data_IF_150429206107
#
_entry.id   IF_150429206107
#
_cell.length_a   1.000
_cell.length_b   1.000
_cell.length_c   1.000
_cell.angle_alpha   90.00
_cell.angle_beta   90.00
_cell.angle_gamma   90.00
#
_symmetry.space_group_name_H-M   'P 1'
#
loop_
_entity.id
_entity.type
_entity.pdbx_description
1 polymer ?
#
# COMPACT_ATOMS: atom_id res chain seq x y z
N UNK A 1 -43.98 23.60 -47.38
CA UNK A 1 -42.26 22.59 -47.47
C UNK A 1 -41.46 22.89 -46.00
N UNK A 2 -41.32 22.18 -45.17
CA UNK A 2 -40.41 22.76 -43.71
C UNK A 2 -39.44 21.84 -44.38
N UNK A 3 -37.78 21.76 -44.62
CA UNK A 3 -36.68 20.72 -44.75
C UNK A 3 -36.48 20.58 -43.14
N UNK A 4 -37.00 19.61 -42.57
CA UNK A 4 -35.87 19.12 -41.38
C UNK A 4 -34.60 19.04 -41.40
N UNK A 5 -33.49 19.49 -40.90
CA UNK A 5 -32.46 19.15 -41.08
C UNK A 5 -32.12 18.44 -39.79
N UNK A 6 -31.83 16.91 -40.08
CA UNK A 6 -31.31 16.24 -38.84
C UNK A 6 -29.59 16.81 -38.14
N UNK A 7 -29.45 17.23 -37.36
CA UNK A 7 -27.99 17.50 -37.20
C UNK A 7 -27.71 16.25 -36.42
N UNK A 8 -26.69 15.17 -36.86
CA UNK A 8 -26.14 14.26 -36.13
C UNK A 8 -25.05 14.65 -35.74
N UNK A 9 -25.60 15.00 -34.40
CA UNK A 9 -24.34 15.30 -33.48
C UNK A 9 -23.53 13.81 -32.72
N UNK A 10 -22.61 13.74 -33.54
CA UNK A 10 -21.35 12.63 -32.98
C UNK A 10 -20.98 13.08 -31.86
N UNK A 11 -21.40 12.52 -31.42
CA UNK A 11 -20.53 12.16 -29.52
C UNK A 11 -19.10 11.96 -30.02
N UNK A 12 -18.10 12.36 -30.05
CA UNK A 12 -16.91 11.97 -29.85
C UNK A 12 -16.53 12.13 -28.62
N UNK A 13 -16.68 10.96 -27.47
CA UNK A 13 -16.55 10.70 -25.86
C UNK A 13 -14.74 10.69 -26.67
N UNK A 14 -14.24 11.86 -26.00
CA UNK A 14 -12.65 12.16 -25.57
C UNK A 14 -12.70 11.55 -24.24
N UNK A 15 -12.47 10.75 -24.25
CA UNK A 15 -12.07 10.02 -22.80
C UNK A 15 -10.71 11.07 -21.78
N UNK A 16 -11.69 11.82 -21.53
CA UNK A 16 -10.29 13.18 -20.67
C UNK A 16 -10.89 12.13 -19.39
N UNK A 17 -9.19 11.63 -19.15
CA UNK A 17 -9.22 10.87 -17.43
C UNK A 17 -8.85 12.20 -16.53
N UNK A 18 -10.07 12.19 -15.92
CA UNK A 18 -10.00 12.71 -15.13
C UNK A 18 -9.56 12.96 -13.43
N UNK A 19 -8.14 13.99 -13.35
CA UNK A 19 -7.70 13.72 -12.27
C UNK A 19 -8.62 13.31 -11.04
N UNK A 20 -8.01 12.00 -10.14
CA UNK A 20 -9.19 11.49 -9.21
C UNK A 20 -8.56 10.51 -7.56
N UNK A 21 -8.92 10.75 -6.61
CA UNK A 21 -8.89 9.48 -5.72
C UNK A 21 -9.11 8.65 -5.70
N UNK A 22 -8.56 7.65 -5.81
CA UNK A 22 -9.36 6.26 -6.29
C UNK A 22 -9.57 5.49 -4.78
N UNK A 23 -8.67 5.43 -3.69
CA UNK A 23 -8.62 5.40 -2.64
C UNK A 23 -8.33 5.66 -0.94
N UNK A 24 -8.97 5.48 -0.42
CA UNK A 24 -8.08 6.18 0.90
C UNK A 24 -8.48 7.45 1.04
N UNK A 25 -7.44 8.27 2.14
CA UNK A 25 -7.87 9.42 2.20
C UNK A 25 -6.68 10.61 1.37
N UNK A 26 -7.07 10.97 0.37
CA UNK A 26 -6.40 12.00 -0.71
C UNK A 26 -6.52 13.47 0.25
N UNK A 27 -6.71 13.70 1.59
CA UNK A 27 -6.74 15.35 2.16
C UNK A 27 -6.14 15.05 3.32
N UNK A 28 -6.44 14.35 3.87
CA UNK A 28 -5.64 14.50 5.23
C UNK A 28 -5.50 12.96 6.02
N UNK A 29 -4.94 12.08 5.13
CA UNK A 29 -4.51 10.43 5.64
C UNK A 29 -3.24 9.71 4.22
N UNK A 30 -3.74 8.42 4.45
CA UNK A 30 -3.67 7.76 3.26
C UNK A 30 -3.82 7.50 2.03
N UNK A 31 -3.66 7.87 1.06
CA UNK A 31 -4.49 7.53 0.11
C UNK A 31 -3.87 7.58 -1.45
N UNK A 32 -4.75 7.23 -2.60
CA UNK A 32 -4.08 6.53 -4.19
C UNK A 32 -4.66 7.32 -4.83
N UNK A 33 -4.20 8.09 -5.64
CA UNK A 33 -4.51 9.15 -6.42
C UNK A 33 -4.23 8.86 -8.05
N UNK A 34 -5.11 9.27 -9.24
CA UNK A 34 -4.26 9.22 -10.29
C UNK A 34 -4.68 10.50 -11.22
N UNK A 35 -3.29 11.25 -12.07
CA UNK A 35 -3.42 12.33 -12.18
C UNK A 35 -4.44 12.39 -13.52
N UNK A 36 -4.27 12.94 -14.12
CA UNK A 36 -5.02 13.28 -16.10
C UNK A 36 -4.36 13.22 -17.18
N UNK A 37 -2.71 12.94 -16.33
CA UNK A 37 -1.21 12.55 -17.24
C UNK A 37 -0.92 10.92 -17.16
N UNK A 38 -2.46 10.11 -16.26
CA UNK A 38 -1.79 8.88 -15.85
C UNK A 38 -0.60 8.41 -14.66
N UNK A 39 -0.03 9.50 -14.40
CA UNK A 39 0.83 9.45 -13.16
C UNK A 39 -0.12 9.03 -12.36
N UNK A 40 0.82 8.17 -10.90
CA UNK A 40 -0.20 7.09 -9.81
C UNK A 40 0.61 7.91 -8.46
N UNK A 41 0.22 8.11 -7.35
CA UNK A 41 0.50 8.48 -6.49
C UNK A 41 0.32 7.84 -5.31
N UNK A 42 0.45 6.97 -4.15
CA UNK A 42 0.24 6.17 -3.81
C UNK A 42 1.44 5.92 -1.64
N UNK A 43 0.36 7.30 -1.18
CA UNK A 43 1.25 7.51 -0.03
C UNK A 43 0.57 8.78 0.79
N UNK A 44 1.01 9.27 1.95
CA UNK A 44 0.50 10.33 2.51
C UNK A 44 0.01 12.15 1.81
N UNK A 45 -1.11 12.15 2.53
CA UNK A 45 -1.41 13.71 1.95
C UNK A 45 -2.06 14.73 3.05
N UNK A 46 -1.30 15.59 2.96
CA UNK A 46 -1.86 16.73 3.86
C UNK A 46 -2.43 17.42 3.25
N UNK A 47 -3.61 18.54 3.34
CA UNK A 47 -4.94 19.49 3.30
C UNK A 47 -4.72 19.42 1.48
N UNK A 48 -4.91 18.24 1.26
CA UNK A 48 -5.07 17.58 -0.59
C UNK A 48 -3.97 17.83 -1.55
N UNK A 49 -3.23 17.75 -0.56
CA UNK A 49 -1.49 17.27 -1.39
C UNK A 49 -0.66 16.45 -0.92
N UNK A 50 0.24 15.83 -2.26
CA UNK A 50 1.05 14.64 -1.50
C UNK A 50 2.36 15.49 -0.48
N UNK A 51 2.28 14.67 0.68
CA UNK A 51 2.88 14.96 1.95
C UNK A 51 3.76 13.41 2.19
N UNK A 52 4.90 13.73 3.74
CA UNK A 52 5.20 12.51 3.76
C UNK A 52 5.98 11.52 3.26
N UNK A 53 5.64 10.32 3.31
CA UNK A 53 6.63 8.87 2.72
C UNK A 53 5.06 8.67 1.81
N UNK A 54 5.60 8.61 0.37
CA UNK A 54 5.03 7.95 -0.80
C UNK A 54 5.74 7.20 -1.88
N UNK A 55 4.85 6.98 -2.85
CA UNK A 55 5.44 6.36 -3.96
C UNK A 55 4.57 6.90 -5.10
N UNK A 56 5.39 7.82 -6.42
CA UNK A 56 5.09 8.19 -7.45
C UNK A 56 5.37 7.51 -8.74
N UNK A 57 4.46 7.03 -9.13
CA UNK A 57 4.61 6.22 -10.79
C UNK A 57 4.41 6.74 -11.86
N UNK A 58 5.07 7.65 -12.57
CA UNK A 58 4.87 8.40 -13.69
C UNK A 58 4.63 7.58 -14.76
N UNK A 59 3.50 8.17 -15.69
CA UNK A 59 3.48 7.35 -16.94
C UNK A 59 4.49 7.26 -17.92
N UNK A 60 5.67 7.76 -18.12
CA UNK A 60 6.49 6.89 -18.62
C UNK A 60 7.25 6.00 -18.26
N UNK A 61 6.74 5.38 -17.31
CA UNK A 61 7.23 4.13 -16.14
C UNK A 61 8.50 4.49 -15.07
N UNK A 62 8.85 5.75 -14.89
CA UNK A 62 9.54 6.12 -14.17
C UNK A 62 8.92 5.66 -12.52
N UNK A 63 9.80 5.73 -11.61
CA UNK A 63 9.20 5.72 -10.10
C UNK A 63 9.54 7.13 -9.21
N UNK A 64 9.24 7.63 -8.10
CA UNK A 64 9.75 8.02 -6.82
C UNK A 64 9.74 7.30 -5.78
N UNK A 65 10.47 6.45 -5.16
CA UNK A 65 9.93 6.30 -3.79
C UNK A 65 10.36 7.30 -2.44
N UNK A 66 10.13 8.03 -1.74
CA UNK A 66 10.45 9.00 -0.90
C UNK A 66 9.57 9.96 -0.14
N UNK A 67 10.06 10.65 0.26
CA UNK A 67 9.68 12.11 1.29
C UNK A 67 8.90 12.67 -0.09
N UNK A 68 7.56 13.73 0.43
CA UNK A 68 7.14 14.16 -0.04
C UNK A 68 7.07 15.55 1.02
N UNK A 69 6.25 16.93 0.26
CA UNK A 69 6.81 18.00 0.89
C UNK A 69 5.67 19.10 0.38
N UNK A 70 4.60 19.13 0.57
CA UNK A 70 3.81 20.48 -0.64
C UNK A 70 3.26 19.90 -1.50
N UNK A 71 3.37 18.64 -2.33
CA UNK A 71 3.37 18.06 -3.84
C UNK A 71 5.04 18.12 -4.12
N UNK A 72 5.56 18.47 -3.59
CA UNK A 72 7.24 18.20 -4.02
C UNK A 72 7.96 17.22 -3.55
N UNK A 73 8.60 16.29 -4.51
CA UNK A 73 9.62 15.06 -4.12
C UNK A 73 10.63 15.93 -2.74
N UNK A 74 10.98 16.13 -1.73
CA UNK A 74 11.67 16.46 -0.87
C UNK A 74 12.04 15.06 0.58
N UNK A 75 13.13 15.77 0.99
CA UNK A 75 13.91 14.72 1.93
C UNK A 75 14.29 13.42 1.08
N UNK A 76 14.68 12.49 1.76
CA UNK A 76 15.44 11.52 1.06
C UNK A 76 14.29 10.61 0.06
N UNK A 77 14.64 9.71 -0.58
CA UNK A 77 14.11 8.99 -1.71
C UNK A 77 15.18 8.48 -2.92
N UNK A 78 14.53 7.87 -3.79
CA UNK A 78 15.03 7.11 -4.84
C UNK A 78 14.16 7.30 -6.13
N UNK A 79 14.29 7.95 -6.64
CA UNK A 79 14.09 7.98 -8.16
C UNK A 79 14.74 6.54 -9.60
N UNK A 80 13.87 6.07 -9.61
CA UNK A 80 14.42 5.09 -9.82
C UNK A 80 13.56 5.13 -11.65
N UNK A 81 14.59 5.01 -12.80
CA UNK A 81 14.44 5.25 -14.43
C UNK A 81 13.92 3.51 -14.84
N UNK A 82 13.17 4.07 -15.88
CA UNK A 82 12.21 2.73 -16.65
C UNK A 82 13.25 1.64 -17.48
N UNK A 83 14.58 2.38 -17.31
CA UNK A 83 15.89 1.69 -17.52
C UNK A 83 17.10 1.03 -16.49
N UNK A 84 16.17 1.39 -15.58
CA UNK A 84 16.93 0.31 -14.11
C UNK A 84 17.68 1.55 -13.27
N UNK A 85 17.90 2.68 -14.26
CA UNK A 85 18.95 3.75 -13.38
C UNK A 85 18.43 4.23 -12.09
N UNK A 86 19.19 4.29 -11.15
CA UNK A 86 18.49 4.82 -9.77
C UNK A 86 19.17 6.41 -9.15
N UNK A 87 19.11 7.02 -8.80
CA UNK A 87 19.43 8.24 -8.30
C UNK A 87 18.62 8.11 -6.53
N UNK A 88 19.68 7.27 -5.89
CA UNK A 88 19.18 7.74 -4.14
C UNK A 88 19.80 8.59 -3.69
N UNK A 89 19.46 9.27 -2.57
CA UNK A 89 19.76 10.57 -1.95
C UNK A 89 18.98 11.51 -1.26
N UNK A 90 19.50 12.83 -1.39
CA UNK A 90 18.71 13.86 -0.67
C UNK A 90 17.87 14.54 -1.87
N UNK A 91 16.22 15.35 -2.24
CA UNK A 91 15.58 15.67 -2.82
C UNK A 91 15.32 17.19 -2.26
N UNK A 92 15.42 18.50 -2.71
CA UNK A 92 14.86 19.31 -2.69
C UNK A 92 13.83 20.53 -3.24
N UNK A 93 12.29 19.97 -3.08
CA UNK A 93 11.67 20.74 -4.35
C UNK A 93 11.71 20.26 -5.59
N UNK A 94 11.51 18.67 -5.87
CA UNK A 94 11.96 18.38 -7.16
C UNK A 94 13.32 18.19 -7.65
N UNK A 95 14.06 18.38 -7.22
CA UNK A 95 15.23 18.44 -7.69
C UNK A 95 16.47 17.46 -6.62
N UNK A 96 17.24 16.79 -7.27
CA UNK A 96 18.18 15.76 -6.75
C UNK A 96 19.20 16.53 -6.19
N UNK A 97 19.71 16.68 -5.02
CA UNK A 97 20.48 17.32 -4.25
C UNK A 97 21.66 16.44 -4.00
N UNK A 98 22.05 15.14 -4.45
CA UNK A 98 22.80 14.25 -4.53
C UNK A 98 22.96 12.90 -3.25
N UNK A 99 23.99 12.46 -3.58
CA UNK A 99 23.50 11.12 -2.64
C UNK A 99 23.84 11.65 -0.99
N UNK A 100 23.40 10.77 -0.37
CA UNK A 100 23.44 11.05 1.11
C UNK A 100 25.14 10.89 1.61
N UNK A 101 25.74 10.76 1.15
CA UNK A 101 27.23 10.98 1.60
C UNK A 101 27.71 12.19 1.67
N UNK A 102 26.73 13.35 0.53
CA UNK A 102 27.52 14.66 0.69
C UNK A 102 27.04 15.37 1.56
N UNK A 103 25.47 15.20 2.63
CA UNK A 103 24.19 16.23 3.24
C UNK A 103 24.24 15.67 4.66
N UNK A 104 25.79 15.76 4.89
CA UNK A 104 25.55 15.68 6.33
C UNK A 104 25.02 15.09 7.49
N UNK A 105 24.74 13.45 6.92
CA UNK A 105 23.90 12.45 7.95
C UNK A 105 25.45 11.95 8.90
N UNK A 106 26.26 12.71 9.10
CA UNK A 106 27.38 11.92 9.59
C UNK A 106 26.94 12.21 11.29
N UNK A 107 26.46 10.74 11.78
CA UNK A 107 26.50 10.56 12.82
C UNK A 107 27.78 10.52 14.13
N UNK A 108 27.49 11.41 14.46
CA UNK A 108 28.68 11.80 15.69
C UNK A 108 28.70 10.63 16.94
N UNK A 109 29.69 10.08 17.00
CA UNK A 109 29.39 8.96 18.42
C UNK A 109 29.60 10.08 19.79
N UNK A 110 28.47 10.04 20.66
CA UNK A 110 28.18 10.47 21.59
C UNK A 110 28.48 9.84 22.98
N UNK A 111 28.68 8.26 22.88
CA UNK A 111 29.08 7.66 23.77
C UNK A 111 29.69 6.20 23.23
N UNK A 112 29.75 5.72 24.24
CA UNK A 112 30.34 3.90 23.59
C UNK A 112 31.72 4.05 22.54
N UNK A 113 31.73 2.67 22.01
CA UNK A 113 32.15 2.30 20.87
C UNK A 113 31.38 2.07 19.21
N UNK A 114 31.49 3.59 18.57
CA UNK A 114 30.79 3.80 17.31
C UNK A 114 31.64 3.51 15.90
N UNK A 115 32.42 2.68 16.54
CA UNK A 115 32.99 1.76 15.15
C UNK A 115 32.95 0.60 15.07
N UNK A 116 33.44 -0.32 16.15
CA UNK A 116 33.34 -1.72 16.31
C UNK A 116 32.85 -2.60 17.60
N UNK A 117 31.86 -1.84 18.33
CA UNK A 117 31.22 -2.27 19.28
C UNK A 117 29.67 -1.82 19.67
N UNK A 118 29.37 -1.36 20.92
CA UNK A 118 28.13 -0.65 21.25
C UNK A 118 28.43 0.57 21.94
N UNK A 119 27.49 1.75 20.81
CA UNK A 119 27.58 3.01 21.17
C UNK A 119 26.30 3.41 20.97
N UNK A 120 26.25 5.00 21.47
CA UNK A 120 25.49 6.20 21.04
C UNK A 120 25.76 7.09 19.65
N UNK A 121 25.02 7.39 19.13
CA UNK A 121 25.34 8.32 18.11
C UNK A 121 24.41 8.99 17.58
N UNK A 122 24.23 10.45 17.23
CA UNK A 122 23.88 11.29 17.26
C UNK A 122 24.11 12.22 15.13
N UNK A 123 23.18 12.39 15.01
CA UNK A 123 23.18 13.53 13.73
C UNK A 123 23.06 15.07 13.90
N UNK A 124 22.93 15.46 12.98
CA UNK A 124 22.75 17.56 12.90
C UNK A 124 20.97 17.62 13.30
N UNK A 125 20.25 16.67 12.43
CA UNK A 125 18.86 16.50 12.42
C UNK A 125 18.49 16.30 13.73
N UNK A 126 19.47 15.60 15.14
CA UNK A 126 18.84 15.36 16.05
C UNK A 126 18.42 13.73 16.12
N UNK A 127 18.46 12.81 14.93
CA UNK A 127 18.16 11.66 15.32
C UNK A 127 19.70 11.09 15.77
N UNK A 128 19.06 9.66 16.92
CA UNK A 128 19.73 9.29 17.90
C UNK A 128 19.42 7.63 17.41
N UNK A 129 20.65 7.31 17.40
CA UNK A 129 21.28 5.62 17.23
C UNK A 129 21.96 5.03 18.68
N UNK A 130 21.44 4.33 19.13
CA UNK A 130 21.93 3.30 19.76
C UNK A 130 21.75 2.13 19.93
N UNK A 131 23.33 1.12 19.71
CA UNK A 131 22.93 0.22 19.15
C UNK A 131 24.42 -0.22 18.89
N UNK A 132 24.96 -1.28 18.19
CA UNK A 132 26.03 -1.87 17.66
C UNK A 132 26.51 -1.41 16.94
N UNK A 133 27.85 -1.25 16.00
CA UNK A 133 28.15 -1.04 15.05
C UNK A 133 29.64 -2.20 14.36
N UNK A 134 29.41 -1.55 13.25
CA UNK A 134 30.62 -2.47 12.66
C UNK A 134 31.20 -1.30 11.46
N UNK A 135 32.48 -1.73 11.35
CA UNK A 135 32.83 -0.18 10.26
C UNK A 135 32.23 0.72 10.39
N UNK A 136 32.07 1.62 11.48
CA UNK A 136 31.35 2.41 11.98
C UNK A 136 29.56 2.94 10.95
N UNK A 137 29.61 1.18 10.69
CA UNK A 137 27.83 1.44 10.66
C UNK A 137 26.59 0.83 11.44
N UNK A 138 25.74 1.05 11.65
CA UNK A 138 24.63 0.29 12.46
C UNK A 138 24.98 -0.86 12.01
N UNK A 139 25.08 -2.05 12.71
CA UNK A 139 25.42 -3.27 12.75
C UNK A 139 24.19 -3.84 13.95
N UNK A 140 23.90 -5.30 14.12
CA UNK A 140 23.50 -6.05 15.05
C UNK A 140 22.35 -5.48 15.69
N UNK A 141 21.95 -5.37 16.84
CA UNK A 141 20.73 -4.95 17.83
C UNK A 141 20.84 -3.57 17.58
N UNK A 142 19.80 -2.65 17.48
CA UNK A 142 19.94 -1.57 17.98
C UNK A 142 18.46 -0.64 17.67
N UNK A 143 18.60 0.56 17.92
CA UNK A 143 17.58 1.29 18.73
C UNK A 143 17.65 2.73 17.73
N UNK A 144 16.84 3.29 16.80
CA UNK A 144 16.54 4.79 16.22
C UNK A 144 15.56 5.04 17.02
N UNK A 145 15.85 6.62 16.93
CA UNK A 145 15.12 7.30 17.32
C UNK A 145 15.41 8.62 16.63
N UNK A 146 14.09 8.94 15.30
CA UNK A 146 14.56 10.36 14.42
C UNK A 146 14.15 11.33 15.28
N UNK A 147 14.44 12.51 15.17
CA UNK A 147 13.76 13.58 15.57
C UNK A 147 12.23 13.82 15.40
N UNK A 148 11.39 13.52 14.09
CA UNK A 148 10.59 13.79 13.84
C UNK A 148 9.62 12.68 14.32
N UNK A 149 9.94 11.90 15.41
CA UNK A 149 9.71 10.70 16.41
C UNK A 149 9.12 9.30 16.23
N UNK A 150 9.24 8.69 14.71
CA UNK A 150 9.62 7.75 14.06
C UNK A 150 10.89 7.15 15.01
N UNK A 151 10.25 5.87 14.80
CA UNK A 151 11.55 4.82 16.12
C UNK A 151 11.42 3.54 15.30
N UNK A 152 12.41 3.48 15.08
CA UNK A 152 12.71 1.70 14.70
C UNK A 152 13.62 0.84 15.69
N UNK A 153 13.20 -0.20 16.36
CA UNK A 153 14.23 -1.31 17.24
C UNK A 153 14.27 -2.15 16.45
N UNK A 154 15.85 -3.25 15.96
CA UNK A 154 15.49 -4.43 15.63
C UNK A 154 16.92 -4.20 14.99
N UNK A 155 17.14 -5.25 14.03
CA UNK A 155 18.12 -5.87 13.42
C UNK A 155 18.85 -4.98 12.43
N UNK A 156 19.86 -4.71 12.56
CA UNK A 156 20.83 -3.80 11.34
C UNK A 156 21.54 -4.52 10.59
N UNK A 157 22.18 -4.21 9.30
CA UNK A 157 23.27 -4.77 8.53
C UNK A 157 23.63 -3.71 7.69
N UNK A 158 24.88 -3.03 8.06
CA UNK A 158 25.55 -2.61 7.28
C UNK A 158 24.86 -1.20 7.09
N UNK A 159 24.51 -0.60 8.33
CA UNK A 159 23.50 0.74 8.26
C UNK A 159 21.93 0.80 7.84
N UNK A 160 21.54 -0.20 7.22
CA UNK A 160 20.44 -0.26 7.17
C UNK A 160 19.50 -1.43 7.85
N UNK A 161 18.12 -1.38 8.51
CA UNK A 161 17.12 -2.15 8.55
C UNK A 161 17.46 -3.50 8.30
N UNK A 162 17.36 -4.83 9.02
CA UNK A 162 17.58 -5.93 8.57
C UNK A 162 16.95 -6.68 9.34
N UNK A 163 16.59 -8.42 9.18
CA UNK A 163 16.32 -9.55 9.75
C UNK A 163 15.03 -8.88 10.72
N UNK A 164 14.79 -8.65 11.79
CA UNK A 164 13.72 -8.66 12.57
C UNK A 164 13.92 -7.57 13.22
N UNK A 165 12.47 -6.51 13.62
CA UNK A 165 12.62 -5.12 13.47
C UNK A 165 11.05 -4.42 13.95
N UNK A 166 10.97 -3.71 14.68
CA UNK A 166 9.85 -3.26 14.81
C UNK A 166 10.22 -1.47 14.27
N UNK A 167 8.94 -0.56 13.62
CA UNK A 167 8.91 0.37 12.80
C UNK A 167 7.95 1.01 13.61
N UNK A 168 7.83 2.04 14.20
CA UNK A 168 6.73 3.02 14.85
C UNK A 168 6.74 4.36 14.31
N UNK A 169 5.73 4.61 13.36
CA UNK A 169 5.59 5.84 12.43
C UNK A 169 4.95 7.11 13.89
N UNK A 170 4.77 8.28 13.55
CA UNK A 170 4.77 9.46 14.71
C UNK A 170 3.34 9.40 15.46
N UNK A 171 2.12 9.09 14.43
CA UNK A 171 0.68 8.71 14.28
C UNK A 171 0.48 7.54 15.38
N UNK A 172 1.50 6.77 15.66
CA UNK A 172 1.26 5.71 16.07
C UNK A 172 0.73 4.19 15.24
N UNK A 173 1.27 4.69 14.12
CA UNK A 173 1.27 3.33 12.70
C UNK A 173 2.67 2.75 13.23
N UNK A 174 2.57 1.43 13.18
CA UNK A 174 3.47 0.24 13.45
C UNK A 174 3.60 -0.55 12.22
N UNK A 175 4.73 -0.97 11.97
CA UNK A 175 5.15 -2.70 11.34
C UNK A 175 5.64 -3.04 12.03
N UNK A 176 5.78 -4.15 12.21
CA UNK A 176 6.53 -5.44 13.19
C UNK A 176 6.59 -6.65 12.31
N UNK A 177 7.67 -6.81 11.73
CA UNK A 177 8.02 -8.22 11.03
C UNK A 177 9.52 -8.09 10.20
N UNK A 178 9.95 -8.36 9.53
CA UNK A 178 10.99 -9.29 8.58
C UNK A 178 11.67 -7.85 7.78
N UNK A 179 12.53 -7.20 7.76
CA UNK A 179 13.34 -6.22 7.47
C UNK A 179 14.41 -7.28 5.82
N UNK A 180 14.50 -6.33 4.83
CA UNK A 180 15.66 -6.74 4.03
C UNK A 180 15.48 -5.19 3.65
N UNK A 181 17.17 -4.64 3.49
CA UNK A 181 17.89 -3.32 3.13
C UNK A 181 16.85 -2.16 3.36
N UNK A 182 16.68 -2.11 4.59
CA UNK A 182 15.31 -0.74 4.88
C UNK A 182 14.10 -1.18 4.32
N UNK A 183 13.63 -2.27 4.10
CA UNK A 183 12.36 -3.03 2.95
C UNK A 183 11.65 -3.76 4.00
N UNK A 184 10.59 -3.53 4.41
CA UNK A 184 9.82 -4.51 5.28
C UNK A 184 9.71 -5.79 3.89
N UNK A 185 9.84 -6.71 4.51
CA UNK A 185 10.39 -8.08 3.71
C UNK A 185 9.61 -9.28 4.81
N UNK A 186 9.44 -10.79 4.06
CA UNK A 186 8.76 -11.27 4.72
C UNK A 186 7.45 -11.40 5.64
N UNK A 187 7.42 -12.19 6.49
CA UNK A 187 6.32 -12.06 7.24
C UNK A 187 6.76 -10.89 8.40
N UNK A 188 5.26 -9.85 8.08
CA UNK A 188 4.92 -8.93 8.95
C UNK A 188 3.71 -8.57 9.51
N UNK A 189 3.45 -7.71 10.37
CA UNK A 189 1.97 -7.36 10.77
C UNK A 189 2.26 -5.37 10.70
N UNK A 190 1.71 -5.15 9.87
CA UNK A 190 1.36 -3.58 9.58
C UNK A 190 -0.36 -3.53 10.74
N UNK A 191 -0.09 -2.59 11.36
CA UNK A 191 -1.07 -1.66 12.29
C UNK A 191 -1.67 -0.48 11.69
N UNK A 192 -2.57 0.28 11.68
CA UNK A 192 -2.56 1.55 10.38
C UNK A 192 -3.16 2.24 12.17
N UNK A 193 -2.67 3.32 12.22
CA UNK A 193 -3.71 4.29 13.33
C UNK A 193 -5.36 4.18 13.67
N UNK A 194 -5.90 4.08 12.18
CA UNK A 194 -7.34 3.88 12.30
C UNK A 194 -8.17 2.82 12.87
N UNK A 195 -6.98 2.03 12.89
CA UNK A 195 -7.21 0.35 13.30
C UNK A 195 -7.65 -0.80 12.50
N UNK A 196 -7.05 -0.05 11.50
CA UNK A 196 -6.91 -1.92 10.64
C UNK A 196 -5.27 -2.36 10.70
N UNK A 197 -5.45 -3.56 10.99
CA UNK A 197 -4.27 -4.56 10.96
C UNK A 197 -4.30 -5.56 9.43
N UNK A 198 -3.18 -5.50 9.27
CA UNK A 198 -2.53 -6.84 8.10
C UNK A 198 -1.97 -7.34 9.14
N UNK A 199 -2.10 -8.73 8.39
CA UNK A 199 -0.75 -9.84 9.43
C UNK A 199 -0.79 -10.62 7.62
N UNK A 200 0.73 -10.62 7.38
CA UNK A 200 0.94 -11.84 6.37
C UNK A 200 2.35 -11.70 5.80
N UNK A 201 2.52 -11.81 4.66
CA UNK A 201 3.47 -11.87 3.79
C UNK A 201 3.50 -10.66 3.27
N UNK A 202 5.24 -10.00 3.13
CA UNK A 202 5.81 -8.39 2.50
C UNK A 202 6.82 -9.16 1.19
N UNK A 203 6.50 -8.26 -0.03
CA UNK A 203 7.66 -8.20 -0.64
C UNK A 203 7.95 -6.43 -1.14
N UNK A 204 8.97 -6.15 -0.94
CA UNK A 204 9.43 -4.79 -1.21
C UNK A 204 8.74 -3.44 -0.26
N UNK A 205 8.09 -3.82 0.95
CA UNK A 205 7.11 -2.81 1.62
C UNK A 205 5.88 -3.23 0.68
N UNK A 206 5.60 -4.04 0.17
CA UNK A 206 3.93 -4.49 -0.10
C UNK A 206 3.85 -5.58 0.30
N UNK A 207 2.35 -5.46 0.41
CA UNK A 207 1.53 -6.88 0.72
C UNK A 207 1.20 -8.08 -0.12
N UNK A 208 2.00 -9.05 -0.18
CA UNK A 208 2.10 -10.27 -1.18
C UNK A 208 1.92 -11.42 -0.24
N UNK A 209 2.02 -12.41 -1.21
CA UNK A 209 1.54 -13.57 -0.91
C UNK A 209 0.05 -13.79 0.02
N UNK A 210 0.25 -14.61 0.98
CA UNK A 210 -0.54 -14.95 2.01
C UNK A 210 -0.62 -14.03 3.17
N UNK A 211 -2.21 -13.53 3.59
CA UNK A 211 -2.56 -12.02 4.71
C UNK A 211 -3.84 -12.66 5.05
N UNK A 212 -3.77 -11.70 5.96
CA UNK A 212 -4.96 -11.14 6.87
C UNK A 212 -5.54 -9.82 7.27
N UNK A 213 -6.44 -9.51 6.38
CA UNK A 213 -6.35 -7.96 6.58
C UNK A 213 -8.10 -8.03 7.57
N UNK A 214 -7.75 -7.25 9.11
CA UNK A 214 -8.63 -6.70 9.55
C UNK A 214 -9.40 -5.67 9.86
N UNK A 215 -10.11 -5.47 8.98
CA UNK A 215 -10.87 -3.80 9.21
C UNK A 215 -11.58 -3.56 10.77
N UNK A 216 -11.68 -2.03 10.93
CA UNK A 216 -12.17 -1.82 12.16
C UNK A 216 -13.57 -1.90 12.15
N UNK A 217 -14.29 -2.22 11.59
CA UNK A 217 -15.87 -2.73 11.35
C UNK A 217 -15.79 -3.73 11.58
N UNK A 218 -15.03 -4.83 11.80
CA UNK A 218 -15.14 -6.12 11.87
C UNK A 218 -15.00 -6.90 10.89
N UNK A 219 -15.07 -6.73 9.46
CA UNK A 219 -14.87 -7.29 8.34
C UNK A 219 -13.24 -7.65 8.61
N UNK A 220 -13.24 -9.60 7.70
CA UNK A 220 -11.98 -9.78 8.11
C UNK A 220 -11.60 -10.61 6.18
N UNK A 221 -10.78 -9.96 5.57
CA UNK A 221 -9.99 -10.83 4.39
C UNK A 221 -9.13 -11.82 5.09
N UNK A 222 -8.93 -13.25 4.41
CA UNK A 222 -7.99 -13.69 4.19
C UNK A 222 -7.89 -14.58 3.30
N UNK A 223 -6.53 -14.16 2.66
CA UNK A 223 -6.40 -14.98 1.14
C UNK A 223 -5.07 -14.42 0.54
N UNK A 224 -5.04 -14.94 -0.54
CA UNK A 224 -3.73 -14.21 -1.59
C UNK A 224 -3.48 -12.65 -1.85
N UNK A 225 -2.67 -11.90 -2.04
CA UNK A 225 -1.95 -10.65 -2.50
C UNK A 225 -1.35 -10.42 -3.12
N UNK A 226 -1.13 -9.69 -4.32
CA UNK A 226 -0.17 -9.56 -5.35
C UNK A 226 -0.18 -8.25 -5.55
N UNK A 227 1.11 -7.27 -4.77
CA UNK A 227 1.09 -6.11 -4.86
C UNK A 227 0.16 -5.46 -4.62
N UNK A 228 -0.19 -5.58 -2.79
CA UNK A 228 -0.97 -4.91 -2.13
C UNK A 228 -2.27 -5.26 -2.18
N UNK A 229 -2.98 -5.56 -3.20
CA UNK A 229 -4.08 -6.06 -3.96
C UNK A 229 -4.73 -7.25 -3.53
N UNK A 230 -5.85 -7.61 -3.12
CA UNK A 230 -6.27 -9.34 -3.01
C UNK A 230 -6.27 -9.71 -4.14
N UNK A 231 -5.50 -11.12 -4.33
CA UNK A 231 -5.46 -11.22 -6.02
C UNK A 231 -5.73 -12.87 -5.78
N UNK A 232 -5.75 -14.05 -6.54
CA UNK A 232 -6.12 -15.31 -6.64
C UNK A 232 -7.35 -15.64 -5.37
N UNK A 233 -6.90 -16.66 -4.39
CA UNK A 233 -8.04 -17.47 -3.83
C UNK A 233 -8.42 -16.41 -2.21
N UNK A 234 -9.47 -16.27 -1.91
CA UNK A 234 -9.90 -15.53 -0.81
C UNK A 234 -10.94 -15.62 0.01
N UNK A 235 -10.90 -15.68 1.43
CA UNK A 235 -12.54 -15.20 1.83
C UNK A 235 -12.43 -14.01 2.58
N UNK A 236 -13.83 -13.41 2.56
CA UNK A 236 -14.13 -12.42 3.29
C UNK A 236 -15.47 -12.65 4.09
N UNK A 237 -15.31 -12.15 5.27
CA UNK A 237 -16.33 -12.85 6.47
C UNK A 237 -16.19 -10.87 6.97
N UNK A 238 -17.79 -10.67 6.44
CA UNK A 238 -18.75 -9.52 6.92
C UNK A 238 -18.61 -9.61 8.39
N UNK A 239 -18.71 -8.22 8.89
CA UNK A 239 -18.94 -7.56 9.82
C UNK A 239 -20.58 -7.64 10.33
N UNK A 240 -21.70 -8.10 9.09
CA UNK A 240 -22.93 -8.14 9.15
C UNK A 240 -23.37 -9.80 9.09
N UNK A 241 -22.22 -10.78 9.20
CA UNK A 241 -22.31 -11.91 9.22
C UNK A 241 -22.48 -12.58 7.54
N UNK A 242 -22.36 -11.81 6.23
CA UNK A 242 -21.83 -12.50 5.15
C UNK A 242 -20.84 -13.09 5.00
N UNK A 243 -20.52 -14.27 3.94
CA UNK A 243 -19.17 -15.13 4.14
C UNK A 243 -19.28 -15.40 2.59
N UNK A 244 -18.24 -14.42 1.78
CA UNK A 244 -17.80 -15.05 0.77
C UNK A 244 -16.35 -15.66 0.79
N UNK A 245 -16.34 -16.39 -0.31
CA UNK A 245 -15.20 -17.33 -0.55
C UNK A 245 -14.85 -17.56 -1.94
N UNK A 246 -13.61 -17.52 -2.59
CA UNK A 246 -13.91 -17.48 -4.19
C UNK A 246 -12.28 -16.44 -4.85
N UNK A 247 -12.57 -16.65 -5.70
CA UNK A 247 -11.27 -15.95 -6.46
C UNK A 247 -11.17 -14.37 -6.12
N UNK A 248 -10.65 -13.60 -6.54
CA UNK A 248 -10.15 -12.39 -6.21
C UNK A 248 -9.19 -11.61 -7.36
N UNK A 249 -9.44 -10.85 -7.95
CA UNK A 249 -8.79 -10.37 -8.50
C UNK A 249 -8.36 -8.25 -8.46
N UNK A 250 -7.10 -7.57 -7.96
CA UNK A 250 -7.26 -6.33 -8.05
C UNK A 250 -8.33 -6.02 -7.44
N UNK A 251 -8.69 -6.02 -6.09
CA UNK A 251 -9.38 -6.05 -4.56
C UNK A 251 -10.82 -6.41 -5.22
N UNK A 252 -11.54 -6.87 -5.96
CA UNK A 252 -12.67 -7.71 -6.29
C UNK A 252 -13.14 -8.91 -6.46
N UNK A 253 -14.57 -9.03 -6.16
CA UNK A 253 -14.83 -10.51 -6.25
C UNK A 253 -14.57 -11.12 -7.67
N UNK A 254 -14.21 -11.88 -8.22
CA UNK A 254 -13.51 -12.25 -9.98
C UNK A 254 -13.77 -13.15 -10.05
N UNK A 255 -14.12 -14.08 -11.46
CA UNK A 255 -14.01 -15.54 -11.48
C UNK A 255 -15.18 -16.63 -10.57
N UNK A 256 -14.83 -17.67 -9.80
CA UNK A 256 -15.63 -18.44 -9.43
C UNK A 256 -15.73 -17.85 -7.72
N UNK A 257 -17.40 -18.13 -7.28
CA UNK A 257 -17.09 -17.91 -5.66
C UNK A 257 -18.43 -18.11 -4.93
N UNK A 258 -18.35 -18.61 -4.04
CA UNK A 258 -19.11 -18.71 -3.08
C UNK A 258 -19.60 -17.30 -1.99
N UNK A 259 -20.86 -16.87 -2.17
CA UNK A 259 -21.68 -16.32 -1.11
C UNK A 259 -22.66 -16.55 -0.27
N UNK A 260 -22.14 -16.81 1.27
CA UNK A 260 -23.09 -17.22 2.09
C UNK A 260 -23.73 -15.73 2.46
N UNK A 261 -25.34 -15.39 2.55
CA UNK A 261 -25.77 -14.34 3.18
C UNK A 261 -26.00 -14.39 4.28
N UNK A 262 -26.41 -13.79 5.50
CA UNK A 262 -26.53 -13.68 6.76
C UNK A 262 -28.41 -14.12 7.12
N UNK A 263 -28.81 -14.10 6.13
CA UNK A 263 -30.01 -14.60 6.03
C UNK A 263 -30.07 -16.42 6.07
N UNK A 264 -28.91 -17.18 5.41
CA UNK A 264 -28.64 -18.18 5.24
C UNK A 264 -29.19 -18.80 3.59
N UNK A 265 -29.34 -17.66 3.01
CA UNK A 265 -29.04 -17.69 1.41
C UNK A 265 -27.49 -18.01 0.71
N UNK A 266 -27.84 -18.51 -0.35
CA UNK A 266 -26.15 -19.11 -0.82
C UNK A 266 -26.62 -18.78 -2.43
N UNK A 267 -25.69 -18.09 -2.96
CA UNK A 267 -24.83 -18.06 -4.13
C UNK A 267 -23.78 -18.45 -4.34
N UNK A 268 -23.93 -19.41 -5.31
CA UNK A 268 -22.87 -20.44 -5.98
C UNK A 268 -21.96 -19.60 -7.67
N UNK A 269 -21.57 -19.50 -7.72
CA UNK A 269 -21.39 -19.17 -9.03
C UNK A 269 -20.48 -17.94 -9.64
N UNK A 270 -20.58 -17.65 -10.93
CA UNK A 270 -19.17 -16.75 -11.22
C UNK A 270 -19.71 -15.07 -11.05
N UNK A 271 -18.60 -14.33 -10.75
CA UNK A 271 -18.56 -12.99 -10.40
C UNK A 271 -17.40 -12.25 -10.85
N UNK A 272 -17.74 -10.92 -11.42
CA UNK A 272 -17.01 -9.80 -12.19
C UNK A 272 -17.00 -8.55 -11.65
N UNK A 273 -16.06 -7.99 -11.12
CA UNK A 273 -16.19 -6.86 -10.71
C UNK A 273 -17.13 -6.56 -9.40
N UNK A 274 -17.34 -7.60 -8.61
CA UNK A 274 -17.97 -7.49 -6.89
C UNK A 274 -19.43 -7.87 -7.33
N UNK A 275 -19.89 -8.34 -8.62
CA UNK A 275 -21.27 -8.12 -8.71
C UNK A 275 -21.17 -9.59 -9.46
N UNK A 276 -22.51 -10.78 -9.04
CA UNK A 276 -22.84 -11.78 -9.61
C UNK A 276 -22.74 -11.86 -11.20
N UNK A 277 -21.81 -12.31 -12.09
CA UNK A 277 -22.21 -12.44 -13.40
C UNK A 277 -21.83 -13.87 -13.85
N UNK A 278 -21.97 -14.21 -15.07
CA UNK A 278 -22.04 -15.71 -15.86
C UNK A 278 -22.70 -16.38 -15.55
N UNK A 279 -22.74 -17.75 -14.71
CA UNK A 279 -23.65 -18.94 -14.36
C UNK A 279 -23.40 -18.70 -13.09
N UNK A 280 -24.60 -18.87 -12.40
CA UNK A 280 -24.72 -19.30 -11.00
C UNK A 280 -25.87 -19.36 -10.38
N UNK A 281 -26.48 -20.31 -9.92
CA UNK A 281 -26.84 -20.74 -8.60
C UNK A 281 -27.35 -19.85 -7.11
N UNK A 282 -28.74 -19.57 -6.98
CA UNK A 282 -28.74 -18.77 -6.18
C UNK A 282 -30.13 -19.78 -5.15
N UNK A 283 -29.77 -19.97 -3.53
CA UNK A 283 -30.78 -20.91 -3.11
C UNK A 283 -30.87 -20.41 -1.58
N UNK A 284 -32.17 -20.47 -1.24
CA UNK A 284 -32.59 -19.97 -0.51
C UNK A 284 -32.14 -21.04 0.95
N UNK A 285 -31.88 -20.52 1.95
CA UNK A 285 -31.83 -21.25 3.60
C UNK A 285 -32.38 -22.81 3.55
N UNK A 286 -33.92 -23.04 3.12
CA UNK A 286 -34.74 -24.07 3.01
C UNK A 286 -34.23 -24.70 2.20
N UNK A 287 -33.04 -24.59 1.22
CA UNK A 287 -32.67 -25.69 0.08
C UNK A 287 -33.46 -25.17 -1.30
N UNK A 288 -34.31 -24.35 -1.29
CA UNK A 288 -35.08 -24.15 -2.71
C UNK A 288 -34.20 -23.01 -3.51
N UNK A 289 -34.21 -23.66 -4.75
CA UNK A 289 -33.29 -22.55 -6.12
C UNK A 289 -34.42 -21.40 -6.44
N UNK A 290 -33.94 -20.61 -6.04
CA UNK A 290 -34.61 -19.16 -6.34
C UNK A 290 -34.00 -18.96 -8.26
N UNK A 291 -33.20 -19.23 -8.45
CA UNK A 291 -32.22 -19.19 -9.75
C UNK A 291 -31.64 -20.31 -10.06
N UNK A 292 -31.36 -20.22 -10.94
CA UNK A 292 -30.41 -21.69 -11.53
C UNK A 292 -30.48 -20.96 -12.78
N UNK A 293 -29.20 -20.94 -13.65
CA UNK A 293 -28.74 -20.01 -14.91
C UNK A 293 -27.81 -18.67 -15.02
N UNK A 294 -27.82 -17.86 -15.95
CA UNK A 294 -26.93 -16.98 -16.04
C UNK A 294 -27.54 -15.59 -15.48
N UNK A 295 -26.52 -14.82 -15.17
CA UNK A 295 -26.55 -13.43 -14.35
C UNK A 295 -25.61 -12.38 -15.52
N UNK A 296 -26.33 -11.02 -14.82
CA UNK A 296 -25.18 -9.93 -15.61
C UNK A 296 -25.37 -8.87 -14.43
N UNK A 297 -24.55 -8.52 -14.10
CA UNK A 297 -24.50 -7.27 -13.27
C UNK A 297 -26.20 -7.79 -12.02
N UNK A 298 -25.69 -8.78 -10.98
CA UNK A 298 -26.69 -8.88 -10.28
C UNK A 298 -27.74 -8.99 -10.62
N UNK A 299 -27.80 -9.18 -11.59
CA UNK A 299 -29.61 -10.08 -12.14
C UNK A 299 -29.45 -11.26 -12.43
N UNK A 300 -30.45 -11.96 -12.73
CA UNK A 300 -30.92 -12.88 -12.98
C UNK A 300 -31.45 -13.04 -14.51
N UNK A 301 -30.57 -13.57 -15.10
CA UNK A 301 -31.16 -13.17 -17.24
C UNK A 301 -31.95 -14.34 -17.22
N UNK A 302 -33.45 -14.32 -17.64
CA UNK A 302 -34.27 -15.17 -17.68
C UNK A 302 -34.11 -16.44 -19.45
#
# INVERSE_FOLDING_TARGET
MKKSISIFLILITSNYYVSQCISGDCVNGHGKYITSWMDKYVGEWKDGVMHGQGVYSFSNGDEYVGNFKEGLRHGHGVYIKVDGEKLSGMWENNQFMGEEKDLGLVFNCISGDCVNGKGESKNIKGDIYVGFFKDGKFHGQGSFLAANGEKYFGDYFEGLQHGKGTYTFPFGQKYEGEWVKGVEHGKGVYTWESGYKYSGDFVNGLRHGKGVFDWKNGDKYMGEYLFDKANGQGTLNYANGNKYFGEWKENQKNGKGVMIYNNGNLYDGEWKNDLRHGNGILTEKNGDVQHKGSWVDDKPVN
#
